data_IF_876247280354
#
_entry.id   IF_876247280354
#
_cell.length_a   1.000
_cell.length_b   1.000
_cell.length_c   1.000
_cell.angle_alpha   90.00
_cell.angle_beta   90.00
_cell.angle_gamma   90.00
#
_symmetry.space_group_name_H-M   'P 1'
#
loop_
_entity.id
_entity.type
_entity.pdbx_description
1 polymer ?
#
# COMPACT_ATOMS: atom_id res chain seq x y z
N UNK A 1 -52.40 -30.46 55.75
CA UNK A 1 -53.27 -29.50 55.27
C UNK A 1 -52.36 -28.22 55.15
N UNK A 2 -52.57 -27.00 54.24
CA UNK A 2 -51.95 -26.33 54.10
C UNK A 2 -52.09 -25.41 55.47
N UNK A 3 -50.89 -24.67 55.74
CA UNK A 3 -50.92 -23.79 56.46
C UNK A 3 -51.17 -22.08 56.76
N UNK A 4 -51.85 -22.05 54.84
CA UNK A 4 -52.16 -20.73 54.50
C UNK A 4 -53.36 -20.65 54.09
N UNK A 5 -54.50 -20.45 54.23
CA UNK A 5 -55.91 -20.13 53.67
C UNK A 5 -55.55 -18.94 53.35
N UNK A 6 -56.60 -18.34 52.16
CA UNK A 6 -56.96 -17.29 50.85
C UNK A 6 -58.51 -17.27 50.86
N UNK A 7 -58.82 -16.38 52.09
CA UNK A 7 -60.81 -16.56 52.55
C UNK A 7 -61.17 -15.49 51.10
N UNK A 8 -60.26 -14.70 50.55
CA UNK A 8 -61.04 -13.40 49.85
C UNK A 8 -60.46 -13.01 48.38
N UNK A 9 -60.80 -13.05 47.17
CA UNK A 9 -60.52 -12.64 46.63
C UNK A 9 -61.43 -12.03 45.32
N UNK A 10 -61.34 -10.96 44.71
CA UNK A 10 -62.37 -10.37 43.72
C UNK A 10 -62.45 -11.30 42.44
N UNK A 11 -63.41 -12.05 41.92
CA UNK A 11 -63.73 -12.94 40.96
C UNK A 11 -63.64 -12.28 39.71
N UNK A 12 -63.38 -10.89 39.49
CA UNK A 12 -62.98 -10.01 38.11
C UNK A 12 -62.45 -8.76 38.55
N UNK A 13 -61.22 -8.30 38.13
CA UNK A 13 -61.06 -6.81 38.03
C UNK A 13 -61.31 -6.21 36.60
N UNK A 14 -61.83 -4.85 37.27
CA UNK A 14 -62.19 -4.01 36.15
C UNK A 14 -61.38 -3.01 35.83
N UNK A 15 -60.58 -3.22 34.45
CA UNK A 15 -59.70 -2.44 34.19
C UNK A 15 -59.99 -0.46 33.08
N UNK A 16 -59.60 0.18 33.57
CA UNK A 16 -60.21 1.18 32.69
C UNK A 16 -59.49 1.34 31.32
N UNK A 17 -59.74 2.41 30.57
CA UNK A 17 -59.78 2.13 29.32
C UNK A 17 -58.28 2.86 28.52
N UNK A 18 -57.53 2.29 28.10
CA UNK A 18 -56.44 2.62 27.85
C UNK A 18 -56.33 4.29 27.45
N UNK A 19 -55.66 4.78 27.85
CA UNK A 19 -55.24 6.27 27.03
C UNK A 19 -54.64 6.34 26.20
N UNK A 20 -54.66 7.88 25.63
CA UNK A 20 -54.17 8.51 24.48
C UNK A 20 -52.98 7.54 23.70
N UNK A 21 -52.31 6.82 24.80
CA UNK A 21 -50.49 6.73 24.49
C UNK A 21 -50.78 5.03 24.46
N UNK A 22 -52.01 4.39 24.80
CA UNK A 22 -52.20 2.97 24.92
C UNK A 22 -51.55 2.72 26.00
N UNK A 23 -51.96 3.13 27.14
CA UNK A 23 -51.18 2.83 28.75
C UNK A 23 -53.05 2.63 29.18
N UNK A 24 -52.84 1.11 29.92
CA UNK A 24 -54.25 1.50 30.39
C UNK A 24 -53.83 1.37 32.34
N UNK A 25 -55.17 2.19 32.78
CA UNK A 25 -54.71 2.48 34.27
C UNK A 25 -54.30 1.65 35.28
N UNK A 26 -53.84 1.30 36.00
CA UNK A 26 -53.29 0.38 36.96
C UNK A 26 -54.74 -0.04 38.06
N UNK A 27 -54.95 -1.70 38.19
CA UNK A 27 -56.28 -1.96 39.05
C UNK A 27 -55.56 -2.67 39.94
N UNK A 28 -56.92 -2.24 41.45
CA UNK A 28 -55.78 -3.60 42.03
C UNK A 28 -56.74 -4.00 42.72
N UNK A 29 -56.41 -4.98 43.25
CA UNK A 29 -57.45 -6.68 43.41
C UNK A 29 -56.39 -6.53 45.23
N UNK A 30 -57.44 -7.19 46.05
CA UNK A 30 -57.12 -7.21 47.76
C UNK A 30 -57.38 -8.77 48.05
N UNK A 31 -56.17 -9.59 48.47
CA UNK A 31 -56.56 -11.01 49.07
C UNK A 31 -56.59 -10.78 50.31
N UNK A 32 -56.93 -11.94 51.22
CA UNK A 32 -57.28 -11.86 52.36
C UNK A 32 -56.51 -13.17 52.73
N UNK A 33 -55.54 -13.36 53.34
CA UNK A 33 -54.98 -14.15 53.52
C UNK A 33 -54.29 -14.12 54.91
N UNK A 34 -54.75 -15.88 55.93
CA UNK A 34 -55.08 -16.35 57.23
C UNK A 34 -53.94 -17.22 57.34
N UNK A 35 -52.73 -17.30 58.31
CA UNK A 35 -52.63 -18.42 58.96
C UNK A 35 -52.92 -19.38 59.59
N UNK A 36 -53.13 -20.70 59.14
CA UNK A 36 -53.82 -21.74 59.97
C UNK A 36 -53.14 -22.86 60.93
N UNK A 37 -52.02 -22.40 60.52
CA UNK A 37 -50.75 -23.38 61.75
C UNK A 37 -50.51 -22.64 63.07
N UNK A 38 -50.16 -23.68 64.36
CA UNK A 38 -50.50 -23.20 65.49
C UNK A 38 -49.25 -22.08 65.81
N UNK A 39 -48.67 -21.89 65.06
CA UNK A 39 -47.35 -20.89 65.37
C UNK A 39 -47.19 -19.96 64.32
N UNK A 40 -46.27 -18.82 64.26
CA UNK A 40 -46.23 -18.05 63.60
C UNK A 40 -45.07 -18.52 62.35
N UNK A 41 -45.13 -18.23 61.05
CA UNK A 41 -45.16 -18.45 59.88
C UNK A 41 -44.51 -17.50 58.72
N UNK A 42 -43.46 -17.79 58.04
CA UNK A 42 -42.92 -17.03 57.14
C UNK A 42 -43.94 -16.85 55.77
N UNK A 43 -44.69 -16.38 54.90
CA UNK A 43 -45.22 -16.94 54.24
C UNK A 43 -44.78 -16.43 52.86
N UNK A 44 -44.24 -17.06 51.77
CA UNK A 44 -43.91 -16.77 50.80
C UNK A 44 -45.11 -16.07 49.44
N UNK A 45 -45.30 -14.93 49.29
CA UNK A 45 -45.91 -15.11 48.38
C UNK A 45 -46.13 -14.47 46.77
N UNK A 46 -46.71 -15.00 46.22
CA UNK A 46 -46.32 -14.89 44.62
C UNK A 46 -47.75 -14.83 43.86
N UNK A 47 -47.60 -13.66 42.57
CA UNK A 47 -48.28 -14.11 41.82
C UNK A 47 -48.12 -15.23 40.65
N UNK A 48 -49.34 -15.94 40.33
CA UNK A 48 -49.07 -16.59 39.13
C UNK A 48 -50.22 -16.35 38.45
N UNK A 49 -49.45 -15.50 37.18
CA UNK A 49 -50.42 -15.15 35.87
C UNK A 49 -51.17 -16.50 35.19
N UNK A 50 -52.16 -16.64 34.82
CA UNK A 50 -53.08 -17.04 34.01
C UNK A 50 -53.08 -16.32 32.80
N UNK A 51 -53.55 -17.51 31.77
CA UNK A 51 -54.41 -16.76 30.16
C UNK A 51 -53.28 -16.20 29.45
N UNK A 52 -52.07 -16.14 29.36
CA UNK A 52 -51.40 -15.59 28.74
C UNK A 52 -50.77 -14.20 29.18
N UNK A 53 -51.30 -13.60 30.69
CA UNK A 53 -50.39 -12.34 31.53
C UNK A 53 -49.75 -13.16 31.75
N UNK A 54 -48.53 -11.74 31.65
CA UNK A 54 -47.06 -11.54 32.44
C UNK A 54 -46.97 -11.50 33.41
N UNK A 55 -45.74 -12.04 34.36
CA UNK A 55 -45.23 -11.49 35.61
C UNK A 55 -44.85 -10.20 35.72
N UNK A 56 -44.25 -9.72 34.59
CA UNK A 56 -43.97 -8.21 34.67
C UNK A 56 -45.24 -7.08 34.86
N UNK A 57 -46.59 -7.60 34.50
CA UNK A 57 -47.28 -6.87 34.63
C UNK A 57 -47.87 -6.78 36.39
N UNK A 58 -47.60 -7.56 37.19
CA UNK A 58 -48.09 -7.25 38.67
C UNK A 58 -47.01 -6.87 39.68
N UNK A 59 -47.31 -6.28 40.57
CA UNK A 59 -47.13 -5.67 41.11
C UNK A 59 -47.87 -5.97 42.92
N UNK A 60 -47.01 -6.44 44.06
CA UNK A 60 -47.26 -7.02 45.24
C UNK A 60 -47.40 -5.20 46.52
N UNK A 61 -47.69 -4.89 46.97
CA UNK A 61 -47.22 -3.83 47.82
C UNK A 61 -46.96 -4.18 48.94
N UNK A 62 -45.41 -3.16 48.68
CA UNK A 62 -44.37 -3.41 49.53
C UNK A 62 -43.34 -4.17 49.09
N UNK A 63 -43.47 -5.26 47.38
CA UNK A 63 -42.44 -5.91 47.23
C UNK A 63 -41.61 -5.64 47.23
N UNK A 64 -40.05 -6.01 46.64
CA UNK A 64 -38.56 -5.12 46.33
C UNK A 64 -39.07 -5.13 45.09
N UNK A 65 -38.07 -4.07 44.52
CA UNK A 65 -37.91 -3.90 42.88
C UNK A 65 -37.76 -4.66 42.20
N UNK A 66 -36.68 -5.93 42.75
CA UNK A 66 -35.70 -6.45 42.08
C UNK A 66 -36.96 -7.73 41.95
N UNK A 67 -37.88 -7.82 42.42
CA UNK A 67 -39.02 -9.15 42.75
C UNK A 67 -40.72 -8.50 42.88
N UNK A 68 -40.85 -7.08 41.84
CA UNK A 68 -42.33 -6.82 42.40
C UNK A 68 -43.54 -7.73 42.38
N UNK A 69 -43.64 -9.37 41.82
CA UNK A 69 -44.43 -9.99 41.81
C UNK A 69 -44.28 -10.85 43.06
N UNK A 70 -43.44 -10.90 44.05
CA UNK A 70 -43.23 -11.59 45.14
C UNK A 70 -42.44 -11.11 46.45
N UNK A 71 -43.43 -11.18 47.33
CA UNK A 71 -42.75 -10.98 49.00
C UNK A 71 -42.93 -12.00 49.78
N UNK A 72 -42.20 -11.77 51.06
CA UNK A 72 -42.26 -12.86 51.89
C UNK A 72 -42.95 -11.78 53.15
N UNK A 73 -43.91 -11.77 53.78
CA UNK A 73 -44.23 -11.45 55.44
C UNK A 73 -44.50 -12.49 56.64
N UNK A 74 -44.55 -11.96 57.86
CA UNK A 74 -44.19 -12.97 58.94
C UNK A 74 -45.78 -12.89 59.03
N UNK A 75 -46.45 -13.95 59.45
CA UNK A 75 -48.33 -14.44 59.76
C UNK A 75 -48.07 -14.70 61.14
N UNK A 76 -48.61 -14.45 62.18
CA UNK A 76 -49.43 -14.72 63.63
C UNK A 76 -50.42 -15.44 63.46
N UNK A 77 -50.12 -16.77 64.09
CA UNK A 77 -50.97 -17.81 63.91
C UNK A 77 -52.74 -17.27 64.05
N UNK A 78 -53.63 -17.18 62.80
CA UNK A 78 -54.93 -16.79 62.96
C UNK A 78 -55.03 -15.37 62.61
N UNK A 79 -54.35 -14.81 62.24
CA UNK A 79 -54.02 -13.60 61.79
C UNK A 79 -54.33 -13.35 59.97
N UNK A 80 -54.68 -12.14 59.97
CA UNK A 80 -55.45 -12.21 58.53
C UNK A 80 -54.67 -10.81 57.89
N UNK A 81 -54.12 -10.96 56.68
CA UNK A 81 -53.62 -9.93 56.38
C UNK A 81 -53.80 -9.47 54.48
N UNK A 82 -53.96 -8.25 54.73
CA UNK A 82 -54.68 -7.90 53.30
C UNK A 82 -53.38 -7.89 52.74
N UNK A 83 -53.20 -8.33 51.14
CA UNK A 83 -52.29 -8.81 50.35
C UNK A 83 -53.06 -7.60 49.30
N UNK A 84 -52.38 -6.79 48.76
CA UNK A 84 -52.64 -5.62 47.52
C UNK A 84 -51.69 -6.18 46.37
N UNK A 85 -52.42 -6.51 45.18
CA UNK A 85 -51.92 -6.57 43.57
C UNK A 85 -52.23 -5.67 43.15
N UNK A 86 -51.23 -5.18 42.38
CA UNK A 86 -51.47 -4.13 41.21
C UNK A 86 -51.13 -4.70 40.30
N UNK A 87 -52.05 -4.64 38.94
CA UNK A 87 -52.17 -4.76 37.90
C UNK A 87 -51.49 -3.49 37.02
N UNK A 88 -50.53 -3.81 36.91
CA UNK A 88 -49.63 -2.63 35.56
C UNK A 88 -49.36 -3.13 34.11
N UNK A 89 -50.35 -3.34 33.12
CA UNK A 89 -50.20 -3.25 31.92
C UNK A 89 -49.20 -2.23 30.91
N UNK A 90 -47.89 -2.95 30.03
CA UNK A 90 -47.41 -2.21 29.47
C UNK A 90 -48.73 -1.33 28.78
N UNK A 91 -48.00 -0.24 27.61
CA UNK A 91 -48.94 0.26 26.59
C UNK A 91 -48.88 -0.60 25.14
N UNK A 92 -48.25 -1.25 25.23
CA UNK A 92 -48.25 -2.46 24.31
C UNK A 92 -48.96 -4.14 24.46
N UNK A 93 -49.29 -4.14 26.16
CA UNK A 93 -50.19 -5.16 26.03
C UNK A 93 -51.14 -5.69 25.12
N UNK A 94 -51.15 -6.54 24.54
CA UNK A 94 -52.42 -7.26 23.57
C UNK A 94 -53.83 -7.24 24.12
N UNK A 95 -54.51 -6.84 23.16
CA UNK A 95 -56.05 -6.92 23.85
C UNK A 95 -56.22 -8.18 24.00
N UNK A 96 -57.34 -8.92 25.17
CA UNK A 96 -57.96 -9.80 25.25
C UNK A 96 -58.32 -9.70 26.64
N UNK A 97 -59.06 -11.12 26.98
CA UNK A 97 -58.74 -11.61 28.24
C UNK A 97 -57.71 -12.28 29.12
N UNK A 98 -57.47 -12.02 30.19
CA UNK A 98 -56.20 -12.61 31.02
C UNK A 98 -56.61 -12.83 32.60
N UNK A 99 -55.83 -13.57 32.94
CA UNK A 99 -56.01 -13.67 34.83
C UNK A 99 -54.91 -13.90 35.11
N UNK A 100 -54.74 -13.81 36.50
CA UNK A 100 -53.71 -13.99 37.46
C UNK A 100 -54.44 -14.87 38.92
N UNK A 101 -53.80 -15.40 39.57
CA UNK A 101 -54.02 -16.10 41.06
C UNK A 101 -52.81 -15.84 42.00
N UNK A 102 -53.27 -15.74 43.58
CA UNK A 102 -52.51 -14.92 44.16
C UNK A 102 -52.05 -16.88 44.93
N UNK A 103 -50.40 -17.43 45.31
CA UNK A 103 -49.95 -18.43 45.91
C UNK A 103 -49.11 -17.88 47.31
N UNK A 104 -49.27 -18.77 48.37
CA UNK A 104 -48.71 -18.61 49.59
C UNK A 104 -48.50 -19.80 49.89
N UNK A 105 -46.74 -19.88 49.84
CA UNK A 105 -46.33 -21.13 50.25
C UNK A 105 -45.30 -20.78 51.70
N UNK A 106 -45.54 -21.50 52.47
CA UNK A 106 -44.34 -21.40 53.87
C UNK A 106 -43.32 -21.56 53.62
N UNK A 107 -42.78 -20.95 53.90
CA UNK A 107 -40.44 -20.52 54.01
C UNK A 107 -40.18 -22.10 54.13
N UNK A 108 -40.58 -22.77 55.52
CA UNK A 108 -39.63 -23.80 55.83
C UNK A 108 -40.12 -24.99 54.69
N UNK A 109 -40.95 -25.00 54.45
CA UNK A 109 -41.48 -25.90 53.11
C UNK A 109 -42.92 -25.72 51.86
N UNK A 110 -41.82 -24.65 51.14
CA UNK A 110 -42.92 -24.11 49.98
C UNK A 110 -43.42 -24.94 48.44
N UNK A 111 -42.82 -26.03 48.81
CA UNK A 111 -42.76 -26.98 47.55
C UNK A 111 -44.28 -27.93 48.03
N UNK A 112 -44.46 -28.33 49.42
CA UNK A 112 -45.71 -29.20 49.65
C UNK A 112 -46.12 -28.42 50.54
N UNK A 113 -46.21 -27.19 50.88
CA UNK A 113 -46.94 -26.32 52.12
C UNK A 113 -47.52 -25.06 51.02
N UNK A 114 -47.96 -25.39 50.12
CA UNK A 114 -48.65 -23.98 49.64
C UNK A 114 -50.10 -24.12 49.31
N UNK A 115 -50.96 -22.92 49.46
CA UNK A 115 -52.46 -22.76 48.88
C UNK A 115 -52.15 -21.73 47.70
N UNK A 116 -53.17 -22.12 46.57
CA UNK A 116 -53.75 -21.42 45.46
C UNK A 116 -54.80 -20.76 45.78
N UNK A 117 -54.89 -19.13 45.57
CA UNK A 117 -56.09 -18.28 45.69
C UNK A 117 -56.74 -19.32 44.25
N UNK A 118 -58.33 -18.04 44.88
CA UNK A 118 -59.00 -18.29 43.58
C UNK A 118 -58.52 -16.94 42.13
N UNK A 119 -58.65 -17.23 41.12
CA UNK A 119 -58.53 -16.89 39.90
C UNK A 119 -58.78 -15.71 39.78
N UNK A 120 -58.54 -14.50 39.15
CA UNK A 120 -58.90 -12.98 38.94
C UNK A 120 -58.78 -12.57 37.84
N UNK A 121 -60.14 -12.69 36.46
CA UNK A 121 -59.99 -12.27 35.14
C UNK A 121 -60.45 -10.97 35.35
N UNK A 122 -59.47 -10.29 34.47
CA UNK A 122 -59.47 -9.01 33.53
C UNK A 122 -59.37 -9.07 32.34
N UNK A 123 -60.16 -7.91 31.72
CA UNK A 123 -59.84 -7.69 30.04
C UNK A 123 -58.94 -6.48 30.03
N UNK A 124 -58.57 -6.45 28.71
CA UNK A 124 -57.79 -5.37 28.15
C UNK A 124 -58.57 -5.34 26.75
N UNK A 125 -58.78 -3.84 27.06
CA UNK A 125 -59.40 -3.42 25.83
C UNK A 125 -58.64 -2.21 24.88
N UNK A 126 -58.50 -2.83 23.66
CA UNK A 126 -56.92 -2.06 22.71
C UNK A 126 -57.85 -0.89 22.24
N UNK A 127 -56.71 0.00 21.99
CA UNK A 127 -57.16 1.34 21.60
C UNK A 127 -57.45 1.19 20.18
N UNK A 128 -58.94 1.45 19.77
CA UNK A 128 -59.53 1.32 18.35
C UNK A 128 -58.64 2.26 17.70
N UNK A 129 -58.31 1.03 17.25
CA UNK A 129 -57.21 1.22 16.01
C UNK A 129 -57.94 2.07 15.11
N UNK A 130 -57.62 3.06 14.16
CA UNK A 130 -58.31 4.15 13.20
C UNK A 130 -58.76 3.03 11.97
N UNK A 131 -60.03 3.39 11.27
CA UNK A 131 -59.79 2.19 10.40
C UNK A 131 -58.71 2.37 9.01
N UNK A 132 -58.05 1.16 9.11
CA UNK A 132 -56.84 0.95 8.34
C UNK A 132 -56.84 1.52 7.13
N UNK A 133 -55.97 2.35 6.96
CA UNK A 133 -55.35 3.18 5.94
C UNK A 133 -54.79 2.57 4.62
N UNK A 134 -55.82 2.46 3.41
CA UNK A 134 -54.99 1.79 2.12
C UNK A 134 -53.87 1.88 2.44
N UNK A 135 -53.11 0.75 1.65
CA UNK A 135 -52.02 0.47 1.63
C UNK A 135 -51.63 1.51 0.63
N UNK A 136 -50.61 2.75 0.87
CA UNK A 136 -49.68 3.37 0.34
C UNK A 136 -48.37 2.78 0.41
N UNK A 137 -48.28 2.26 -1.13
CA UNK A 137 -47.20 1.46 -1.35
C UNK A 137 -46.18 2.59 -0.56
N UNK A 138 -45.16 2.14 0.07
CA UNK A 138 -44.18 3.43 0.85
C UNK A 138 -42.98 4.15 -0.38
N UNK A 139 -43.22 5.35 -0.49
CA UNK A 139 -42.42 5.90 -1.89
C UNK A 139 -41.00 5.73 -1.30
N UNK A 140 -40.74 5.31 -0.23
CA UNK A 140 -39.11 4.49 -0.26
C UNK A 140 -38.38 3.41 -1.19
N UNK A 141 -39.65 2.41 -1.48
CA UNK A 141 -39.64 1.52 -2.05
C UNK A 141 -38.79 2.03 -3.69
N UNK A 142 -40.18 2.80 -4.19
CA UNK A 142 -39.71 3.65 -5.89
C UNK A 142 -38.37 4.22 -5.63
N UNK A 143 -37.78 4.98 -4.63
CA UNK A 143 -36.60 5.70 -4.34
C UNK A 143 -35.18 4.67 -4.18
N UNK A 144 -35.52 3.71 -3.31
CA UNK A 144 -34.80 2.40 -3.41
C UNK A 144 -34.59 1.75 -4.32
N UNK A 145 -36.04 1.12 -5.06
CA UNK A 145 -35.57 1.07 -6.98
C UNK A 145 -34.76 1.56 -7.78
N UNK A 146 -35.43 3.08 -7.89
CA UNK A 146 -34.81 4.54 -8.51
C UNK A 146 -33.09 4.12 -8.13
N UNK A 147 -32.52 4.29 -6.89
CA UNK A 147 -31.50 3.98 -6.45
C UNK A 147 -30.77 3.11 -7.22
N UNK A 148 -30.94 1.84 -6.79
CA UNK A 148 -30.74 0.38 -7.59
C UNK A 148 -30.38 0.64 -9.09
N UNK A 149 -31.45 1.24 -9.49
CA UNK A 149 -31.27 1.38 -11.03
C UNK A 149 -30.50 2.53 -11.55
N UNK A 150 -30.40 3.16 -10.79
CA UNK A 150 -29.21 4.07 -10.79
C UNK A 150 -27.88 3.80 -10.70
N UNK A 151 -27.47 2.95 -10.04
CA UNK A 151 -26.37 2.17 -9.68
C UNK A 151 -26.03 1.10 -10.79
N UNK A 152 -27.31 0.42 -11.13
CA UNK A 152 -27.09 -0.62 -12.20
C UNK A 152 -26.70 0.04 -13.53
N UNK A 153 -27.32 1.10 -13.50
CA UNK A 153 -27.19 1.59 -15.00
C UNK A 153 -25.99 2.55 -15.00
N UNK A 154 -25.12 3.29 -13.92
CA UNK A 154 -24.21 3.58 -13.55
C UNK A 154 -22.72 2.88 -13.75
N UNK A 155 -23.47 1.60 -13.13
CA UNK A 155 -22.40 0.31 -13.69
C UNK A 155 -22.41 0.22 -14.82
N UNK A 156 -23.49 -0.06 -15.47
CA UNK A 156 -23.33 -0.65 -16.74
C UNK A 156 -23.08 0.46 -17.64
N UNK A 157 -23.24 1.85 -17.47
CA UNK A 157 -22.58 2.90 -18.38
C UNK A 157 -20.84 3.24 -18.34
N UNK A 158 -20.38 3.07 -16.69
CA UNK A 158 -19.38 2.37 -16.61
C UNK A 158 -18.19 1.33 -16.97
N UNK A 159 -19.02 0.08 -17.07
CA UNK A 159 -18.34 -0.83 -18.03
C UNK A 159 -18.44 -0.52 -19.56
N UNK A 160 -19.26 0.08 -19.76
CA UNK A 160 -19.83 0.35 -21.28
C UNK A 160 -18.64 1.56 -21.82
N UNK A 161 -18.50 1.97 -20.40
CA UNK A 161 -17.54 3.78 -20.79
C UNK A 161 -15.97 3.14 -20.69
N UNK A 162 -15.19 1.75 -20.68
CA UNK A 162 -14.35 1.44 -20.60
C UNK A 162 -13.92 1.60 -21.84
N UNK A 163 -12.27 2.67 -22.21
CA UNK A 163 -12.05 2.36 -23.13
C UNK A 163 -11.41 1.07 -23.67
N UNK A 164 -11.89 0.64 -24.62
CA UNK A 164 -11.19 0.25 -26.16
C UNK A 164 -9.75 -0.47 -26.14
N UNK A 165 -9.49 -1.66 -25.61
CA UNK A 165 -8.44 -1.62 -25.21
C UNK A 165 -7.57 -2.06 -26.34
N UNK A 166 -6.34 -1.26 -26.08
CA UNK A 166 -5.23 -0.83 -27.48
C UNK A 166 -4.25 -1.84 -28.10
N UNK A 167 -4.86 -2.10 -29.64
CA UNK A 167 -4.03 -3.00 -29.85
C UNK A 167 -2.68 -3.11 -29.96
N UNK A 168 -1.81 -4.15 -29.63
CA UNK A 168 -0.44 -4.36 -29.84
C UNK A 168 0.15 -4.30 -31.06
N UNK A 169 1.07 -3.29 -31.54
CA UNK A 169 1.83 -2.97 -32.54
C UNK A 169 2.22 -4.31 -33.50
N UNK A 170 1.66 -4.51 -34.82
CA UNK A 170 1.76 -5.30 -36.03
C UNK A 170 3.94 -4.89 -35.90
N UNK A 171 3.99 -6.16 -36.41
CA UNK A 171 5.86 -6.04 -37.09
C UNK A 171 6.94 -6.41 -35.51
N UNK A 172 6.08 -6.31 -34.81
CA UNK A 172 7.18 -6.52 -33.99
C UNK A 172 8.17 -7.34 -34.24
N UNK A 173 7.79 -8.83 -34.57
CA UNK A 173 8.69 -9.97 -34.72
C UNK A 173 9.25 -10.23 -36.02
N UNK A 174 10.54 -10.09 -35.71
CA UNK A 174 11.49 -9.97 -36.31
C UNK A 174 13.02 -8.97 -35.77
N UNK A 175 12.21 -8.21 -35.35
CA UNK A 175 12.77 -6.96 -34.86
C UNK A 175 13.62 -7.23 -33.61
N UNK A 176 14.78 -6.51 -33.60
CA UNK A 176 15.70 -6.46 -32.47
C UNK A 176 14.98 -6.18 -31.10
N UNK A 177 14.81 -6.88 -30.22
CA UNK A 177 13.73 -6.63 -28.97
C UNK A 177 13.63 -5.44 -28.57
N UNK A 178 14.70 -4.29 -28.60
CA UNK A 178 15.43 -3.14 -27.81
C UNK A 178 14.31 -1.89 -28.59
N UNK A 179 14.66 -2.65 -30.10
CA UNK A 179 13.33 -1.63 -31.12
C UNK A 179 12.11 -1.81 -30.80
N UNK A 180 11.11 -3.60 -30.79
CA UNK A 180 10.09 -3.09 -30.44
C UNK A 180 9.86 -3.09 -29.04
N UNK A 181 10.42 -2.94 -28.08
CA UNK A 181 10.07 -2.34 -26.58
C UNK A 181 10.15 -0.99 -26.67
N UNK A 182 10.78 -0.05 -27.45
CA UNK A 182 10.70 1.34 -28.16
C UNK A 182 9.19 1.62 -28.38
N UNK A 183 9.02 0.06 -29.51
CA UNK A 183 7.83 0.61 -30.43
C UNK A 183 6.56 0.39 -29.61
N UNK A 184 6.65 -0.64 -28.79
CA UNK A 184 5.45 -1.03 -27.88
C UNK A 184 5.24 0.62 -26.87
N UNK A 185 6.25 0.88 -26.24
CA UNK A 185 6.27 2.31 -25.07
C UNK A 185 5.55 3.41 -26.07
N UNK A 186 6.07 3.77 -27.01
CA UNK A 186 5.60 4.48 -28.65
C UNK A 186 4.39 5.27 -28.47
N UNK A 187 3.99 3.25 -29.46
CA UNK A 187 2.73 3.37 -29.74
C UNK A 187 1.27 3.48 -28.76
N UNK A 188 1.66 2.53 -27.86
CA UNK A 188 0.59 2.44 -26.79
C UNK A 188 0.98 2.31 -25.06
N UNK A 189 2.20 2.90 -24.96
CA UNK A 189 2.30 3.57 -23.92
C UNK A 189 2.72 2.48 -22.57
N UNK A 190 2.93 1.39 -22.63
CA UNK A 190 2.99 -0.21 -21.88
C UNK A 190 4.24 -0.59 -21.72
N UNK A 191 4.14 -1.32 -20.43
CA UNK A 191 5.51 -1.67 -20.14
C UNK A 191 5.76 -2.62 -20.77
N UNK A 192 7.21 -2.82 -20.58
CA UNK A 192 7.48 -4.47 -21.16
C UNK A 192 7.93 -5.41 -20.62
N UNK A 193 8.03 -6.92 -20.43
CA UNK A 193 8.77 -7.55 -20.15
C UNK A 193 9.83 -8.60 -21.04
N UNK A 194 10.70 -8.78 -21.16
CA UNK A 194 11.37 -9.82 -21.66
C UNK A 194 11.90 -11.76 -21.51
N UNK A 195 11.28 -12.19 -22.21
CA UNK A 195 11.48 -13.75 -22.30
C UNK A 195 12.27 -14.36 -23.01
N UNK A 196 13.67 -15.21 -22.93
CA UNK A 196 14.18 -15.75 -23.40
C UNK A 196 14.43 -17.31 -23.70
N UNK A 197 14.51 -17.08 -25.02
CA UNK A 197 14.67 -18.74 -25.11
C UNK A 197 15.77 -19.09 -26.68
N UNK A 198 15.78 -20.35 -26.66
CA UNK A 198 16.92 -21.14 -27.26
C UNK A 198 16.20 -21.53 -28.41
N UNK A 199 14.91 -21.98 -28.24
CA UNK A 199 14.26 -22.22 -29.43
C UNK A 199 13.46 -21.38 -30.28
N UNK A 200 14.34 -21.59 -31.95
CA UNK A 200 14.09 -20.42 -33.07
C UNK A 200 15.16 -20.21 -33.62
N UNK A 201 14.61 -19.56 -34.90
CA UNK A 201 15.66 -19.39 -36.03
C UNK A 201 15.74 -17.45 -36.12
N UNK A 202 16.53 -16.83 -36.10
CA UNK A 202 16.87 -15.17 -36.39
C UNK A 202 17.97 -15.20 -35.50
N UNK A 203 18.36 -13.44 -35.95
CA UNK A 203 19.07 -13.10 -35.41
C UNK A 203 18.92 -13.21 -34.06
N UNK A 204 20.52 -12.86 -33.11
CA UNK A 204 20.56 -12.44 -31.61
C UNK A 204 19.48 -11.55 -31.21
N UNK A 205 18.78 -11.56 -30.04
CA UNK A 205 17.91 -10.96 -29.39
C UNK A 205 16.58 -10.68 -30.50
N UNK A 206 16.24 -11.28 -31.52
CA UNK A 206 15.40 -10.82 -32.37
C UNK A 206 14.30 -11.54 -31.77
N UNK A 207 12.81 -10.68 -31.78
CA UNK A 207 11.40 -11.01 -31.34
C UNK A 207 11.46 -12.20 -31.67
N UNK A 208 10.79 -13.45 -31.41
CA UNK A 208 10.30 -14.51 -31.79
C UNK A 208 9.07 -14.26 -31.73
N UNK A 209 8.18 -14.26 -30.92
CA UNK A 209 7.00 -13.78 -30.24
C UNK A 209 6.20 -12.80 -29.24
N UNK A 210 4.99 -12.38 -28.56
CA UNK A 210 4.74 -11.50 -28.25
C UNK A 210 3.83 -11.73 -27.63
N UNK A 211 3.77 -11.40 -26.24
CA UNK A 211 2.14 -11.85 -25.25
C UNK A 211 1.64 -10.66 -24.70
N UNK A 212 0.59 -10.41 -24.81
CA UNK A 212 -0.11 -10.53 -25.94
C UNK A 212 -0.21 -10.81 -27.77
N UNK A 213 -0.23 -11.49 -28.52
CA UNK A 213 -0.21 -11.50 -29.49
C UNK A 213 -0.24 -10.06 -30.60
N UNK A 214 0.41 -9.79 -30.99
CA UNK A 214 0.08 -8.50 -32.44
C UNK A 214 -1.29 -8.58 -32.83
N UNK A 215 -1.56 -7.53 -32.72
CA UNK A 215 -3.08 -7.05 -32.87
C UNK A 215 -4.28 -7.31 -31.90
N UNK A 216 -4.07 -8.23 -30.55
CA UNK A 216 -4.70 -8.01 -29.36
C UNK A 216 -4.74 -6.86 -28.76
N UNK A 217 -5.64 -6.88 -28.15
CA UNK A 217 -5.98 -5.78 -26.88
C UNK A 217 -5.43 -5.84 -26.03
N UNK A 218 -4.83 -5.13 -25.45
CA UNK A 218 -4.58 -4.89 -24.17
C UNK A 218 -4.89 -3.44 -22.84
N UNK A 219 -4.97 -4.19 -21.99
CA UNK A 219 -5.38 -3.54 -20.59
C UNK A 219 -3.99 -2.41 -20.33
N UNK A 220 -4.73 -1.53 -19.26
CA UNK A 220 -3.97 0.02 -19.34
C UNK A 220 -3.00 -0.55 -18.33
N UNK A 221 -3.23 -1.79 -17.20
CA UNK A 221 -1.96 -2.59 -16.39
C UNK A 221 -1.53 -3.05 -17.17
N UNK A 222 -1.44 -4.34 -18.11
CA UNK A 222 -1.17 -5.12 -18.69
C UNK A 222 0.18 -5.12 -19.63
N UNK A 223 1.46 -5.92 -18.93
CA UNK A 223 2.29 -5.67 -19.54
C UNK A 223 2.37 -6.45 -21.16
N UNK A 224 3.39 -6.25 -21.94
CA UNK A 224 3.79 -6.88 -23.60
C UNK A 224 4.74 -7.68 -22.80
N UNK A 225 4.70 -9.02 -23.15
CA UNK A 225 6.00 -9.82 -23.53
C UNK A 225 6.48 -10.12 -24.60
N UNK A 226 7.89 -9.55 -24.31
CA UNK A 226 8.79 -9.94 -25.57
C UNK A 226 9.33 -11.49 -25.68
N UNK A 227 9.00 -12.03 -25.84
CA UNK A 227 9.96 -13.56 -26.24
C UNK A 227 11.34 -13.15 -27.29
N UNK A 228 12.54 -13.49 -27.11
CA UNK A 228 13.53 -13.19 -27.68
C UNK A 228 14.37 -14.26 -28.01
N UNK A 229 15.20 -14.16 -29.30
CA UNK A 229 16.16 -15.12 -29.34
C UNK A 229 17.10 -14.94 -28.37
N UNK A 230 17.84 -15.90 -27.63
CA UNK A 230 19.05 -15.96 -26.63
C UNK A 230 19.92 -15.91 -27.48
N UNK A 231 21.30 -15.12 -27.65
CA UNK A 231 22.38 -14.96 -27.97
C UNK A 231 23.52 -16.28 -27.74
N UNK A 232 24.18 -16.85 -29.37
CA UNK A 232 24.58 -18.18 -29.34
C UNK A 232 25.90 -17.82 -28.66
N UNK A 233 26.33 -17.04 -27.00
CA UNK A 233 27.66 -16.64 -26.39
C UNK A 233 27.58 -15.77 -25.00
N UNK A 234 28.36 -14.93 -24.83
CA UNK A 234 27.95 -13.68 -23.98
C UNK A 234 27.21 -13.02 -24.35
N UNK A 235 26.36 -12.38 -23.45
CA UNK A 235 25.02 -11.49 -23.88
C UNK A 235 25.47 -9.79 -23.30
N UNK A 236 25.88 -8.90 -23.91
CA UNK A 236 26.68 -8.08 -23.16
C UNK A 236 24.94 -6.96 -23.51
N UNK A 237 23.70 -7.63 -23.29
CA UNK A 237 22.19 -6.79 -23.21
C UNK A 237 22.28 -6.57 -21.84
N UNK A 238 21.43 -5.32 -21.57
CA UNK A 238 20.82 -5.19 -20.12
C UNK A 238 19.77 -6.69 -20.20
N UNK A 239 19.00 -6.93 -21.34
CA UNK A 239 17.99 -7.83 -21.61
C UNK A 239 18.52 -8.99 -20.79
N UNK A 240 19.53 -9.50 -21.32
CA UNK A 240 20.23 -11.19 -20.92
C UNK A 240 20.78 -10.55 -19.25
N UNK A 241 20.93 -9.63 -18.67
CA UNK A 241 21.29 -9.39 -17.46
C UNK A 241 20.17 -9.72 -16.49
N UNK A 242 19.19 -9.04 -16.79
CA UNK A 242 18.03 -9.02 -16.06
C UNK A 242 16.81 -9.73 -16.80
N UNK A 243 16.75 -10.84 -17.14
CA UNK A 243 15.82 -11.77 -17.95
C UNK A 243 14.91 -11.53 -16.54
N UNK A 244 13.28 -12.13 -17.78
CA UNK A 244 12.07 -11.75 -17.22
C UNK A 244 12.06 -10.95 -16.35
N UNK A 245 12.92 -9.42 -16.26
CA UNK A 245 12.02 -8.13 -15.61
C UNK A 245 11.16 -7.40 -16.61
N UNK A 246 10.93 -6.65 -15.64
CA UNK A 246 9.55 -5.39 -16.38
C UNK A 246 10.27 -4.42 -16.13
N UNK A 247 10.14 -3.83 -17.46
CA UNK A 247 10.57 -2.36 -17.30
C UNK A 247 9.43 -1.47 -17.77
N UNK A 248 9.15 -0.95 -16.87
CA UNK A 248 7.69 0.48 -17.13
C UNK A 248 8.44 1.17 -18.35
N UNK A 249 7.42 2.20 -18.50
CA UNK A 249 7.79 2.74 -20.02
C UNK A 249 8.30 4.21 -19.85
N UNK A 250 8.65 4.57 -18.35
CA UNK A 250 9.78 5.82 -18.70
C UNK A 250 11.34 4.88 -18.39
N UNK A 251 11.15 3.69 -17.92
CA UNK A 251 12.56 3.06 -17.89
C UNK A 251 12.93 2.42 -19.60
N UNK A 252 11.73 2.25 -20.15
CA UNK A 252 12.26 1.97 -21.85
C UNK A 252 12.30 3.29 -22.75
N UNK A 253 12.35 4.56 -22.11
CA UNK A 253 12.39 4.98 -22.69
C UNK A 253 13.46 6.27 -22.56
N UNK A 254 14.14 5.73 -21.37
CA UNK A 254 15.08 6.36 -20.82
C UNK A 254 16.68 5.39 -21.33
N UNK A 255 16.37 4.31 -21.69
CA UNK A 255 16.78 3.56 -22.21
C UNK A 255 17.35 3.19 -23.60
N UNK A 256 15.65 3.37 -24.68
CA UNK A 256 15.86 3.25 -25.82
C UNK A 256 16.56 4.61 -26.60
N UNK A 257 16.86 5.59 -26.27
CA UNK A 257 18.09 6.75 -26.79
C UNK A 257 19.24 6.32 -26.87
N UNK A 258 19.70 5.59 -25.47
CA UNK A 258 21.41 4.96 -25.29
C UNK A 258 21.62 3.31 -25.90
N UNK A 259 20.93 2.87 -26.07
CA UNK A 259 20.97 1.25 -26.40
C UNK A 259 20.47 0.31 -25.62
N UNK A 260 20.24 -0.84 -25.12
CA UNK A 260 20.35 -1.59 -23.90
C UNK A 260 21.28 -2.23 -23.39
N UNK A 261 22.83 -1.64 -23.21
CA UNK A 261 23.60 -1.77 -23.34
C UNK A 261 24.11 -2.26 -21.88
N UNK A 262 24.56 -3.44 -21.50
CA UNK A 262 25.35 -3.36 -19.89
C UNK A 262 25.65 -2.08 -19.15
N UNK A 263 26.44 -1.82 -19.86
CA UNK A 263 27.78 -0.73 -19.56
C UNK A 263 26.44 0.38 -18.56
N UNK A 264 24.92 0.63 -18.54
CA UNK A 264 24.15 1.27 -18.44
C UNK A 264 23.55 0.57 -16.80
N UNK A 265 23.79 -0.71 -16.77
CA UNK A 265 23.54 -1.57 -15.31
C UNK A 265 23.55 -1.21 -14.51
N UNK A 266 24.58 0.08 -13.79
CA UNK A 266 24.79 0.28 -12.74
C UNK A 266 23.48 1.84 -12.62
N UNK A 267 23.24 2.01 -13.12
CA UNK A 267 22.43 2.80 -12.97
C UNK A 267 21.32 2.52 -12.89
N UNK A 268 20.45 1.02 -12.63
CA UNK A 268 19.81 0.54 -12.70
C UNK A 268 19.39 -0.33 -11.36
N UNK A 269 17.70 0.12 -10.75
CA UNK A 269 17.64 -0.73 -9.75
C UNK A 269 16.36 -2.08 -9.78
N UNK A 270 16.03 -2.33 -8.93
CA UNK A 270 14.97 -3.52 -8.65
C UNK A 270 14.40 -2.80 -7.69
N UNK A 271 12.83 -2.66 -7.51
CA UNK A 271 12.08 -2.72 -6.85
C UNK A 271 10.45 -2.90 -7.51
N UNK A 272 9.89 -3.76 -6.46
CA UNK A 272 8.71 -4.38 -6.65
C UNK A 272 8.42 -5.34 -8.35
N UNK A 273 9.79 -5.66 -8.38
CA UNK A 273 10.38 -6.64 -9.42
C UNK A 273 10.07 -5.35 -11.12
N UNK A 274 9.94 -4.44 -10.69
CA UNK A 274 10.51 -3.49 -11.98
C UNK A 274 11.40 -2.99 -12.02
N UNK A 275 12.02 -2.78 -13.46
CA UNK A 275 13.35 -1.81 -13.54
C UNK A 275 13.14 -0.60 -13.14
N UNK A 276 13.81 0.33 -12.37
CA UNK A 276 13.74 1.65 -12.01
C UNK A 276 15.13 1.96 -12.85
N UNK A 277 15.03 3.27 -12.88
CA UNK A 277 16.52 3.78 -13.83
C UNK A 277 16.35 5.16 -12.96
N UNK A 278 18.17 5.06 -12.10
CA UNK A 278 18.44 6.53 -12.00
C UNK A 278 18.83 7.53 -13.16
N UNK A 279 18.28 8.31 -12.87
CA UNK A 279 17.92 9.08 -14.51
C UNK A 279 19.57 10.17 -14.42
N UNK A 280 19.93 10.99 -13.03
CA UNK A 280 21.19 11.37 -12.83
C UNK A 280 22.28 10.65 -12.69
N UNK A 281 22.17 9.23 -12.11
CA UNK A 281 23.64 8.26 -12.70
C UNK A 281 23.49 7.58 -13.93
N UNK A 282 22.27 7.85 -15.07
CA UNK A 282 22.30 7.08 -16.35
C UNK A 282 23.33 8.61 -17.38
N UNK A 283 23.08 9.53 -16.82
CA UNK A 283 23.84 10.74 -17.35
C UNK A 283 24.98 10.96 -16.95
N UNK A 284 25.37 10.81 -16.00
CA UNK A 284 26.70 10.46 -15.44
C UNK A 284 27.41 9.82 -16.13
N UNK A 285 27.19 8.40 -16.39
CA UNK A 285 27.43 7.47 -17.09
C UNK A 285 27.71 7.55 -18.75
N UNK A 286 26.50 8.52 -19.00
CA UNK A 286 26.36 8.79 -20.68
C UNK A 286 27.44 9.76 -20.80
N UNK A 287 27.35 10.68 -19.96
CA UNK A 287 28.49 12.08 -19.95
C UNK A 287 29.84 11.07 -19.43
N UNK A 288 30.07 10.58 -18.94
CA UNK A 288 31.78 10.23 -18.77
C UNK A 288 32.33 10.17 -19.33
N UNK A 289 33.77 10.59 -19.42
CA UNK A 289 34.57 10.59 -20.64
C UNK A 289 35.30 9.41 -20.60
N UNK A 290 35.33 8.53 -21.61
CA UNK A 290 35.96 6.86 -21.89
C UNK A 290 37.24 7.30 -20.91
N UNK A 291 37.70 5.89 -20.24
CA UNK A 291 38.10 5.83 -19.64
C UNK A 291 39.87 5.85 -20.35
N UNK A 292 40.56 6.91 -19.65
CA UNK A 292 41.79 7.97 -20.39
C UNK A 292 42.48 6.37 -20.46
N UNK A 293 43.26 5.50 -21.42
CA UNK A 293 43.97 4.55 -21.96
C UNK A 293 45.28 4.50 -20.96
N UNK A 294 45.67 3.97 -19.96
CA UNK A 294 46.81 3.51 -19.30
C UNK A 294 48.00 3.14 -20.15
N UNK A 295 48.91 3.73 -20.60
CA UNK A 295 50.22 3.32 -21.17
C UNK A 295 51.07 3.05 -20.15
N UNK A 296 51.91 2.12 -20.20
CA UNK A 296 53.37 2.54 -19.45
C UNK A 296 54.55 2.70 -19.89
N UNK A 297 54.59 3.62 -19.18
CA UNK A 297 56.25 4.41 -19.27
C UNK A 297 57.55 3.33 -19.03
N UNK A 298 58.25 2.93 -20.44
CA UNK A 298 59.33 2.18 -19.73
C UNK A 298 60.53 3.19 -19.17
N UNK A 299 61.36 2.06 -18.78
CA UNK A 299 62.77 3.17 -18.60
C UNK A 299 63.41 3.59 -19.53
N UNK A 300 63.64 5.18 -19.20
CA UNK A 300 64.47 6.34 -20.50
C UNK A 300 65.64 6.66 -20.44
N UNK A 301 66.23 6.20 -19.09
CA UNK A 301 67.01 6.29 -18.98
C UNK A 301 68.29 5.59 -19.30
N UNK A 302 69.03 6.42 -19.84
CA UNK A 302 70.28 6.00 -20.76
C UNK A 302 69.87 6.11 -22.46
N UNK A 303 69.09 6.59 -22.85
CA UNK A 303 68.28 6.17 -24.38
C UNK A 303 69.28 8.07 -25.01
N UNK A 304 69.14 8.42 -25.93
CA UNK A 304 68.98 9.71 -26.59
C UNK A 304 68.01 10.19 -26.85
N UNK A 305 68.05 11.93 -26.14
CA UNK A 305 66.81 13.04 -26.41
C UNK A 305 66.06 12.12 -28.16
N UNK A 306 66.67 12.01 -29.22
CA UNK A 306 65.69 11.33 -30.23
C UNK A 306 65.25 10.18 -30.46
N UNK A 307 65.88 9.17 -29.25
CA UNK A 307 65.10 7.98 -29.04
C UNK A 307 64.12 7.81 -28.20
N UNK A 308 64.11 8.57 -27.06
CA UNK A 308 63.10 8.84 -25.68
C UNK A 308 61.83 9.84 -26.83
N UNK A 309 62.44 10.74 -27.57
CA UNK A 309 61.03 11.03 -28.31
C UNK A 309 60.17 10.33 -29.08
N UNK A 310 60.64 9.53 -30.12
CA UNK A 310 60.19 8.48 -30.67
C UNK A 310 59.23 7.17 -29.81
N UNK A 311 59.80 7.00 -28.83
CA UNK A 311 59.30 6.29 -27.69
C UNK A 311 58.33 6.79 -26.67
N UNK A 312 58.27 7.75 -26.85
CA UNK A 312 57.07 8.49 -26.00
C UNK A 312 55.97 9.11 -27.06
N UNK A 313 56.16 9.03 -28.54
CA UNK A 313 55.33 9.15 -29.06
C UNK A 313 54.79 7.82 -29.75
N UNK A 314 55.69 6.99 -29.89
CA UNK A 314 54.62 5.63 -30.62
C UNK A 314 54.03 4.97 -29.20
N UNK A 315 54.08 5.67 -27.72
CA UNK A 315 53.28 4.82 -26.61
C UNK A 315 51.86 6.85 -26.72
N UNK A 316 52.16 7.77 -27.03
CA UNK A 316 51.19 8.65 -27.31
C UNK A 316 51.24 9.33 -26.32
N UNK A 317 52.39 9.73 -25.63
CA UNK A 317 52.72 10.76 -24.81
C UNK A 317 53.25 11.71 -25.66
N UNK A 318 53.84 13.05 -24.09
CA UNK A 318 53.83 13.92 -24.58
C UNK A 318 55.53 14.15 -24.01
N UNK A 319 56.18 14.90 -24.65
CA UNK A 319 57.53 15.13 -23.80
C UNK A 319 58.14 16.64 -23.26
N UNK A 320 58.18 16.63 -22.44
CA UNK A 320 58.92 18.24 -22.38
C UNK A 320 60.38 18.22 -21.94
N UNK A 321 61.51 19.16 -22.45
CA UNK A 321 63.14 18.85 -22.68
C UNK A 321 62.99 19.59 -21.49
N UNK A 322 63.79 18.88 -20.25
CA UNK A 322 64.60 19.85 -19.32
C UNK A 322 66.22 19.92 -19.25
N UNK A 323 66.67 21.04 -19.52
CA UNK A 323 68.61 20.44 -19.72
C UNK A 323 69.07 20.88 -17.90
N UNK A 324 69.77 20.23 -18.07
CA UNK A 324 70.82 20.42 -16.68
C UNK A 324 72.35 20.50 -17.23
N UNK A 325 73.34 21.45 -16.44
CA UNK A 325 74.65 21.55 -16.67
C UNK A 325 75.58 21.18 -16.52
N UNK A 326 75.38 19.96 -15.10
CA UNK A 326 75.72 18.97 -14.50
C UNK A 326 75.81 17.59 -14.65
N UNK A 327 76.31 16.55 -14.96
CA UNK A 327 76.41 15.31 -15.19
C UNK A 327 77.43 14.55 -16.21
N UNK A 328 77.54 13.18 -16.22
CA UNK A 328 78.62 12.12 -16.83
C UNK A 328 78.82 12.68 -18.38
N UNK A 329 77.43 12.07 -18.54
CA UNK A 329 77.44 12.09 -20.51
C UNK A 329 76.69 13.48 -21.23
N UNK A 330 77.04 13.64 -22.70
CA UNK A 330 76.01 14.66 -23.00
C UNK A 330 75.42 14.43 -24.29
N UNK A 331 74.15 15.07 -24.22
CA UNK A 331 72.86 14.58 -25.09
C UNK A 331 72.29 12.72 -24.86
N UNK A 332 72.24 12.29 -23.89
CA UNK A 332 72.09 11.28 -22.87
C UNK A 332 70.94 11.43 -21.87
N UNK A 333 69.71 10.60 -21.96
CA UNK A 333 68.67 11.21 -20.78
C UNK A 333 69.30 10.44 -19.74
N UNK A 334 69.42 11.59 -18.07
CA UNK A 334 69.64 11.06 -16.78
C UNK A 334 68.57 10.61 -16.36
N UNK A 335 67.48 11.03 -16.27
CA UNK A 335 65.49 10.46 -15.66
C UNK A 335 64.99 11.39 -16.12
N UNK A 336 63.75 10.67 -16.34
CA UNK A 336 62.29 11.21 -16.51
C UNK A 336 61.68 11.11 -15.15
N UNK A 337 60.41 12.62 -15.19
CA UNK A 337 59.81 12.45 -14.37
C UNK A 337 58.24 12.40 -15.15
N UNK A 338 57.86 10.97 -14.47
CA UNK A 338 57.73 10.14 -13.91
C UNK A 338 58.97 8.77 -13.76
N UNK A 339 59.46 8.49 -13.25
CA UNK A 339 60.34 7.92 -13.38
C UNK A 339 59.62 6.24 -14.09
N UNK A 340 60.15 5.55 -14.57
CA UNK A 340 59.64 4.53 -15.38
C UNK A 340 60.50 3.07 -14.65
N UNK A 341 59.62 1.87 -14.50
CA UNK A 341 58.65 1.90 -14.92
C UNK A 341 57.27 2.01 -14.14
N UNK A 342 56.51 2.67 -15.18
CA UNK A 342 55.01 3.38 -14.32
C UNK A 342 53.50 3.86 -15.56
N UNK A 343 52.52 3.36 -14.72
CA UNK A 343 51.46 3.66 -15.72
C UNK A 343 50.91 5.30 -16.04
N UNK A 344 50.37 5.41 -17.20
CA UNK A 344 50.33 7.23 -17.00
C UNK A 344 49.37 7.19 -17.96
N UNK A 345 47.81 7.96 -17.75
CA UNK A 345 47.41 8.52 -19.02
C UNK A 345 47.77 8.75 -19.65
N UNK A 346 47.54 8.39 -21.44
CA UNK A 346 47.67 8.73 -22.50
C UNK A 346 47.44 9.73 -22.63
N UNK A 347 48.79 10.44 -23.48
CA UNK A 347 48.49 12.27 -23.55
C UNK A 347 49.34 12.66 -22.44
N UNK A 348 49.43 12.09 -21.52
CA UNK A 348 50.41 12.76 -20.40
C UNK A 348 51.71 13.08 -20.85
N UNK A 349 51.94 13.97 -20.24
CA UNK A 349 53.55 15.12 -20.37
C UNK A 349 54.74 14.20 -19.72
N UNK A 350 55.61 13.55 -20.28
CA UNK A 350 56.77 13.37 -19.03
C UNK A 350 58.25 14.34 -19.61
N UNK A 351 58.65 14.75 -18.58
CA UNK A 351 60.12 15.92 -17.81
C UNK A 351 60.88 15.03 -18.32
N UNK A 352 61.78 15.13 -19.55
CA UNK A 352 63.00 14.65 -19.85
C UNK A 352 64.04 15.53 -19.32
N UNK A 353 64.85 15.18 -18.68
CA UNK A 353 65.96 15.57 -18.29
C UNK A 353 67.48 14.94 -18.63
N UNK A 354 67.95 15.88 -19.30
CA UNK A 354 69.35 15.73 -19.93
C UNK A 354 70.43 16.74 -20.18
N UNK A 355 71.81 16.19 -20.05
CA UNK A 355 72.37 17.05 -20.31
C UNK A 355 72.55 17.79 -21.59
N UNK A 356 72.45 19.24 -22.41
CA UNK A 356 72.93 19.76 -23.27
C UNK A 356 73.85 19.46 -23.68
N UNK A 357 74.29 19.24 -25.11
CA UNK A 357 75.90 19.07 -25.57
C UNK A 357 76.55 20.86 -25.46
N UNK A 358 77.63 20.83 -25.28
CA UNK A 358 78.02 22.49 -25.53
C UNK A 358 78.02 22.72 -27.21
N UNK A 359 77.30 23.21 -27.68
CA UNK A 359 77.47 24.00 -28.73
C UNK A 359 78.31 24.51 -29.41
N UNK A 360 79.75 23.79 -30.24
CA UNK A 360 80.99 23.95 -30.64
C UNK A 360 81.07 24.44 -31.94
N UNK A 361 79.72 24.50 -32.63
CA UNK A 361 79.86 24.80 -34.09
C UNK A 361 79.29 26.45 -34.72
N UNK A 362 79.86 27.31 -35.30
CA UNK A 362 79.66 28.41 -35.97
C UNK A 362 78.25 28.97 -35.84
N UNK A 363 77.25 27.71 -36.21
CA UNK A 363 75.59 28.59 -36.16
C UNK A 363 75.01 28.56 -34.72
N UNK A 364 76.07 28.35 -33.77
CA UNK A 364 75.26 28.37 -32.49
C UNK A 364 76.08 30.07 -31.51
N UNK A 365 75.78 30.99 -32.52
CA UNK A 365 76.09 32.28 -31.58
C UNK A 365 75.19 32.32 -30.79
N UNK A 366 75.48 31.77 -29.42
CA UNK A 366 74.52 32.95 -28.42
C UNK A 366 75.00 34.07 -27.72
N UNK A 367 74.00 35.11 -28.24
CA UNK A 367 74.13 36.18 -28.30
C UNK A 367 73.81 36.46 -26.91
N UNK A 368 74.92 36.51 -26.25
CA UNK A 368 74.98 36.45 -24.39
C UNK A 368 75.49 38.25 -24.53
N UNK A 369 75.41 39.03 -24.61
CA UNK A 369 75.61 40.94 -24.54
C UNK A 369 75.12 41.49 -25.97
N UNK A 370 73.88 42.08 -26.15
CA UNK A 370 73.35 43.01 -27.15
C UNK A 370 74.46 44.12 -26.70
N UNK A 371 75.46 44.89 -26.74
CA UNK A 371 75.82 46.15 -26.55
C UNK A 371 75.42 46.97 -28.15
N UNK A 372 73.60 47.27 -27.28
CA UNK A 372 73.45 48.70 -28.28
C UNK A 372 73.68 50.09 -28.39
N UNK A 373 74.64 50.24 -29.11
CA UNK A 373 75.29 51.67 -28.79
C UNK A 373 74.32 52.58 -29.52
N UNK A 374 73.64 53.73 -28.64
CA UNK A 374 72.74 54.12 -28.54
C UNK A 374 72.41 55.89 -29.60
N UNK A 375 72.52 54.81 -31.02
CA UNK A 375 72.10 55.95 -32.20
C UNK A 375 71.47 54.84 -33.39
N UNK A 376 70.38 55.35 -33.78
CA UNK A 376 69.60 54.60 -34.37
C UNK A 376 68.33 53.36 -34.40
N UNK A 377 67.48 53.69 -33.41
CA UNK A 377 66.67 52.88 -33.31
C UNK A 377 65.43 53.33 -34.17
N UNK A 378 65.50 52.75 -35.97
CA UNK A 378 64.20 53.02 -36.44
C UNK A 378 64.03 51.76 -37.62
N UNK A 379 63.15 50.84 -36.74
CA UNK A 379 62.92 49.77 -37.36
C UNK A 379 62.75 48.39 -37.23
N UNK A 380 63.42 47.87 -35.78
CA UNK A 380 63.48 46.62 -35.75
C UNK A 380 62.29 46.02 -34.59
N UNK A 381 61.20 45.22 -34.68
CA UNK A 381 59.86 45.21 -33.87
C UNK A 381 60.62 44.09 -33.60
N UNK A 382 60.95 43.55 -32.16
CA UNK A 382 61.49 42.21 -31.30
C UNK A 382 60.10 41.97 -30.27
N UNK A 383 59.62 40.66 -31.20
CA UNK A 383 58.25 40.19 -31.12
C UNK A 383 58.43 39.63 -29.53
N UNK A 384 58.43 39.54 -28.30
CA UNK A 384 58.43 38.69 -27.23
C UNK A 384 57.52 37.53 -27.36
N UNK A 385 58.41 36.51 -27.41
CA UNK A 385 57.57 34.93 -27.27
C UNK A 385 57.29 35.45 -25.54
N UNK A 386 56.48 34.92 -24.63
CA UNK A 386 56.59 35.00 -23.57
C UNK A 386 56.00 33.50 -23.23
N UNK A 387 56.55 32.59 -21.95
CA UNK A 387 56.39 31.68 -21.48
C UNK A 387 55.07 31.51 -20.71
#
# INVERSE_FOLDING_TARGET
MPSFQITEAPSRLEMGAPDASGVTPPAKATFLVRNMAPSAQVGRITVEPLEGARPEWFEIAGAPATSPGKIERDFVYGGNHAIDVTVRPPANAPAGNYGFRLRVAAEGDPDADFVQGPAVAFALTGVAAPPAPKKRVPWWIFAAAAAMVAVLVGVGAFMFMRPPATPVPEGLVGQRAEVAAATVVSTINRGVSFALTRDGEGEPLAVLSTDPRAGAGVDEDEIVELTALTPAGSCDSLICRFPDARFPPAAVTALAAEGFDVKYAPALSIADGQVLVDTAKLAEIKNAAPPVPMVRLPRLAGMTVSQVQQTLSDLGLGMELSSVTEGPEDGLVRRTVPEGPTELPAGSIVQVIYRSQPCTGIRCFVVRDLVVAPRFMDGVNMQRLQQ
#
